data_IF_478273536352
#
_entry.id   IF_478273536352
#
_cell.length_a   1.000
_cell.length_b   1.000
_cell.length_c   1.000
_cell.angle_alpha   90.00
_cell.angle_beta   90.00
_cell.angle_gamma   90.00
#
_symmetry.space_group_name_H-M   'P 1'
#
loop_
_entity.id
_entity.type
_entity.pdbx_description
1 polymer ?
#
# COMPACT_ATOMS: atom_id res chain seq x y z
N UNK A 1 2.70 -22.48 7.38
CA UNK A 1 2.92 -22.62 6.06
C UNK A 1 1.51 -21.19 5.43
N UNK A 2 1.90 -20.11 5.57
CA UNK A 2 1.33 -18.92 4.49
C UNK A 2 1.57 -18.88 3.41
N UNK A 3 0.12 -19.64 2.31
CA UNK A 3 0.13 -19.30 1.18
C UNK A 3 -0.15 -18.27 0.87
N UNK A 4 0.50 -16.88 0.37
CA UNK A 4 0.13 -16.15 -0.87
C UNK A 4 -0.71 -15.11 -0.84
N UNK A 5 -0.06 -14.00 -0.40
CA UNK A 5 -0.13 -12.69 -1.11
C UNK A 5 1.13 -12.79 -2.41
N UNK A 6 0.30 -12.93 -3.23
CA UNK A 6 0.36 -12.45 -5.20
C UNK A 6 0.02 -10.57 -5.36
N UNK A 7 1.40 -10.71 -5.40
CA UNK A 7 1.64 -8.95 -6.14
C UNK A 7 1.98 -9.44 -7.38
N UNK A 8 0.75 -8.52 -8.32
CA UNK A 8 0.80 -8.75 -9.83
C UNK A 8 2.06 -7.55 -10.32
N UNK A 9 3.21 -7.89 -10.20
CA UNK A 9 4.46 -6.91 -10.67
C UNK A 9 3.95 -7.06 -12.39
N UNK A 10 3.31 -5.72 -12.95
CA UNK A 10 3.69 -5.35 -14.21
C UNK A 10 5.39 -4.85 -14.09
N UNK A 11 5.91 -5.56 -15.49
CA UNK A 11 7.40 -4.78 -15.72
C UNK A 11 7.63 -3.49 -15.91
N UNK A 12 7.97 -3.15 -14.90
CA UNK A 12 8.57 -1.68 -14.40
C UNK A 12 9.77 -1.07 -15.44
N UNK A 13 9.21 -0.32 -16.33
CA UNK A 13 9.69 0.92 -16.94
C UNK A 13 10.72 1.60 -15.56
N UNK A 14 12.47 1.64 -16.15
CA UNK A 14 13.58 1.63 -15.18
C UNK A 14 12.52 2.88 -14.37
N UNK A 15 12.62 3.14 -13.22
CA UNK A 15 12.48 4.86 -12.11
C UNK A 15 13.76 5.49 -13.44
N UNK A 16 13.37 6.74 -12.82
CA UNK A 16 14.17 7.78 -13.33
C UNK A 16 14.56 9.09 -12.39
N UNK A 17 15.09 10.19 -11.91
CA UNK A 17 15.53 10.88 -11.03
C UNK A 17 15.02 12.14 -11.73
N UNK A 18 14.58 12.90 -11.26
CA UNK A 18 14.18 14.54 -11.80
C UNK A 18 14.17 15.35 -10.32
N UNK A 19 14.55 16.81 -10.63
CA UNK A 19 14.82 17.91 -8.74
C UNK A 19 14.84 17.09 -7.82
N UNK A 20 16.84 16.13 -8.30
CA UNK A 20 16.81 15.19 -6.55
C UNK A 20 15.67 14.38 -5.99
N UNK A 21 14.89 13.74 -6.76
CA UNK A 21 13.71 12.93 -6.38
C UNK A 21 13.54 11.65 -7.45
N UNK A 22 12.93 10.37 -6.88
CA UNK A 22 13.38 9.18 -7.69
C UNK A 22 11.49 9.18 -8.08
N UNK A 23 10.99 9.19 -9.44
CA UNK A 23 10.16 8.76 -9.64
C UNK A 23 10.06 7.43 -10.37
N UNK A 24 8.66 6.61 -10.81
CA UNK A 24 8.62 5.70 -11.51
C UNK A 24 8.48 5.40 -13.00
N UNK A 25 8.95 4.95 -14.08
CA UNK A 25 9.03 5.05 -15.06
C UNK A 25 7.53 4.87 -15.84
N UNK A 26 6.41 4.21 -15.10
CA UNK A 26 5.63 3.83 -16.14
C UNK A 26 4.94 4.81 -16.37
N UNK A 27 4.26 5.02 -17.73
CA UNK A 27 4.00 6.13 -18.48
C UNK A 27 4.29 7.55 -18.22
N UNK A 28 5.77 7.63 -17.74
CA UNK A 28 6.57 8.62 -17.21
C UNK A 28 6.14 9.74 -17.72
N UNK A 29 5.78 10.63 -16.71
CA UNK A 29 5.13 12.23 -16.53
C UNK A 29 3.47 12.26 -16.19
N UNK A 30 2.92 10.79 -16.11
CA UNK A 30 1.52 10.90 -15.60
C UNK A 30 1.10 10.47 -14.31
N UNK A 31 1.78 9.84 -13.43
CA UNK A 31 2.32 10.06 -12.27
C UNK A 31 3.13 11.51 -11.44
N UNK A 32 2.90 12.03 -10.79
CA UNK A 32 3.57 13.73 -10.63
C UNK A 32 3.91 13.06 -9.45
N UNK A 33 3.98 12.13 -8.21
CA UNK A 33 4.56 11.93 -7.14
C UNK A 33 5.95 11.37 -6.66
N UNK A 34 6.89 11.29 -6.40
CA UNK A 34 8.13 10.44 -6.44
C UNK A 34 7.80 9.00 -5.45
N UNK A 35 8.73 8.22 -5.86
CA UNK A 35 8.91 6.73 -5.09
C UNK A 35 10.40 6.79 -3.94
N UNK A 36 10.47 7.35 -3.82
CA UNK A 36 12.08 7.22 -2.86
C UNK A 36 11.36 7.41 -1.49
N UNK A 37 12.42 7.26 -0.44
CA UNK A 37 11.99 7.00 0.85
C UNK A 37 11.42 7.99 1.69
N UNK A 38 11.90 9.57 1.45
CA UNK A 38 10.93 10.80 1.73
C UNK A 38 9.60 10.86 1.57
N UNK A 39 9.17 10.20 0.47
CA UNK A 39 8.07 10.14 0.18
C UNK A 39 7.41 8.41 0.77
N UNK A 40 7.75 7.58 1.00
CA UNK A 40 7.79 6.62 1.96
C UNK A 40 6.58 7.25 3.26
N UNK A 41 7.77 7.98 4.16
CA UNK A 41 7.97 8.55 4.86
C UNK A 41 6.39 9.46 5.11
N UNK A 42 6.50 10.37 4.23
CA UNK A 42 5.18 10.89 3.82
C UNK A 42 4.08 9.99 4.02
N UNK A 43 4.13 9.07 3.59
CA UNK A 43 2.46 8.03 3.08
C UNK A 43 2.41 7.70 4.41
N UNK A 44 3.34 7.20 5.29
CA UNK A 44 3.52 6.60 6.33
C UNK A 44 2.70 7.77 7.50
N UNK A 45 3.32 8.74 7.32
CA UNK A 45 2.63 10.41 8.59
C UNK A 45 0.82 10.32 7.95
N UNK A 46 0.75 10.29 6.68
CA UNK A 46 -0.97 10.20 6.03
C UNK A 46 -1.65 9.14 6.56
N UNK A 47 -0.80 8.07 7.07
CA UNK A 47 -1.76 6.09 7.35
C UNK A 47 -2.00 6.89 8.85
N UNK A 48 -0.73 7.43 9.54
CA UNK A 48 -0.75 7.56 11.10
C UNK A 48 -2.23 8.68 11.20
N UNK A 49 -2.11 9.68 10.40
CA UNK A 49 -2.70 10.58 10.32
C UNK A 49 -4.33 10.94 10.23
N UNK A 50 -5.11 9.36 9.36
CA UNK A 50 -5.69 9.28 9.10
C UNK A 50 -6.77 8.24 10.10
N UNK A 51 -5.45 7.17 10.81
CA UNK A 51 -5.51 6.64 11.92
C UNK A 51 -6.21 7.38 12.95
N UNK A 52 -5.10 8.00 13.74
CA UNK A 52 -5.77 9.28 14.63
C UNK A 52 -7.14 9.87 14.13
N UNK A 53 -7.23 10.64 13.27
CA UNK A 53 -8.43 11.24 12.79
C UNK A 53 -9.61 9.98 13.02
N UNK A 54 -9.43 8.85 12.64
CA UNK A 54 -10.52 7.90 12.97
C UNK A 54 -10.95 7.21 13.96
N UNK A 55 -9.73 7.84 15.10
CA UNK A 55 -10.01 6.56 16.35
C UNK A 55 -9.54 5.78 16.60
N UNK A 56 -8.48 5.40 15.60
CA UNK A 56 -7.64 4.31 15.34
C UNK A 56 -8.57 3.09 15.05
N UNK A 57 -9.23 3.40 14.37
CA UNK A 57 -10.18 2.64 13.44
C UNK A 57 -9.53 2.53 11.75
N UNK A 58 -9.23 1.24 11.26
CA UNK A 58 -8.94 1.67 9.80
C UNK A 58 -10.12 1.40 9.02
N UNK A 59 -11.48 1.20 9.33
CA UNK A 59 -11.99 1.35 8.11
C UNK A 59 -13.55 1.57 8.72
N UNK A 60 -14.64 1.52 8.47
CA UNK A 60 -15.82 1.82 8.65
C UNK A 60 -16.94 0.99 8.61
N UNK A 61 -16.54 0.29 7.81
CA UNK A 61 -17.39 -1.29 6.81
C UNK A 61 -17.76 -1.69 8.40
N UNK A 62 -18.78 -2.47 8.34
CA UNK A 62 -19.65 -3.38 9.76
C UNK A 62 -18.71 -5.07 9.57
N UNK A 63 -17.53 -5.16 9.05
CA UNK A 63 -17.09 -6.40 9.05
C UNK A 63 -17.32 -7.39 10.53
N UNK A 64 -17.54 -8.13 10.91
CA UNK A 64 -17.61 -9.15 11.62
C UNK A 64 -16.18 -9.77 12.08
N UNK A 65 -15.86 -9.53 13.15
CA UNK A 65 -14.60 -9.87 13.82
C UNK A 65 -14.14 -11.49 13.85
N UNK A 66 -15.54 -12.23 13.20
CA UNK A 66 -15.31 -13.80 13.26
C UNK A 66 -15.44 -13.98 11.69
N UNK A 67 -15.30 -12.83 10.60
CA UNK A 67 -15.35 -13.45 9.40
C UNK A 67 -13.81 -13.36 8.90
N UNK A 68 -13.95 -14.20 7.48
CA UNK A 68 -12.67 -14.13 6.90
C UNK A 68 -13.02 -12.85 5.49
N UNK A 69 -12.80 -11.71 5.73
CA UNK A 69 -13.22 -10.69 4.25
C UNK A 69 -11.95 -11.05 3.63
N UNK A 70 -12.25 -10.84 2.59
CA UNK A 70 -11.50 -11.10 0.79
C UNK A 70 -10.98 -9.40 0.81
N UNK A 71 -10.46 -8.67 0.67
CA UNK A 71 -10.19 -7.34 0.75
C UNK A 71 -9.50 -6.84 -0.39
N UNK A 72 -9.15 -6.28 -1.30
CA UNK A 72 -8.60 -5.46 -2.64
C UNK A 72 -8.29 -3.96 -1.95
N UNK A 73 -7.17 -3.72 -1.39
CA UNK A 73 -6.19 -2.61 -1.61
C UNK A 73 -5.83 -2.18 -2.92
N UNK A 74 -6.64 -0.87 -3.32
CA UNK A 74 -6.15 -0.32 -4.76
C UNK A 74 -5.55 1.25 -4.25
N UNK A 75 -4.12 1.27 -5.04
CA UNK A 75 -3.10 2.36 -4.67
C UNK A 75 -2.34 2.26 -3.43
N UNK A 76 -2.47 0.86 -3.25
CA UNK A 76 -1.77 0.80 -1.55
C UNK A 76 -0.53 1.34 -1.33
N UNK A 77 0.44 1.81 -2.09
CA UNK A 77 1.14 2.55 -2.01
C UNK A 77 2.61 1.83 -0.74
N UNK A 78 2.60 1.83 0.13
CA UNK A 78 3.99 1.32 1.17
C UNK A 78 3.39 0.35 1.46
N UNK A 79 1.82 -0.32 1.37
CA UNK A 79 1.33 -1.19 1.43
C UNK A 79 0.65 -1.56 3.59
N UNK A 80 0.92 -0.47 4.30
CA UNK A 80 0.74 -0.18 5.66
C UNK A 80 -0.54 -0.42 5.89
N UNK A 81 -1.33 0.11 5.26
CA UNK A 81 -3.04 0.04 5.32
C UNK A 81 -3.52 -1.46 5.28
N UNK A 82 -2.81 -2.45 4.06
CA UNK A 82 -2.87 -3.53 4.02
C UNK A 82 -2.33 -4.75 4.86
N UNK A 83 -1.47 -4.59 5.26
CA UNK A 83 -0.54 -5.20 6.21
C UNK A 83 -1.45 -4.87 7.59
N UNK A 84 -1.63 -3.91 7.96
CA UNK A 84 -2.44 -3.75 9.10
C UNK A 84 -4.03 -4.41 8.95
N UNK A 85 -5.04 -4.60 8.51
CA UNK A 85 -5.89 -5.08 7.35
C UNK A 85 -5.43 -6.58 8.00
N UNK A 86 -4.63 -7.28 7.48
CA UNK A 86 -4.30 -8.59 7.45
C UNK A 86 -3.90 -8.97 8.94
N UNK A 87 -3.19 -8.07 10.11
CA UNK A 87 -3.06 -8.25 11.27
C UNK A 87 -3.82 -8.37 12.20
N UNK A 88 -5.25 -7.14 11.73
CA UNK A 88 -6.63 -7.13 12.33
C UNK A 88 -7.55 -8.09 12.21
N UNK A 89 -7.65 -8.80 11.40
CA UNK A 89 -8.40 -10.26 10.48
C UNK A 89 -7.64 -11.39 9.71
N UNK A 90 -7.08 -11.90 10.83
CA UNK A 90 -6.19 -12.86 11.13
C UNK A 90 -6.80 -14.23 9.84
N UNK A 91 -7.80 -14.22 9.71
CA UNK A 91 -7.97 -15.36 8.75
C UNK A 91 -8.57 -14.73 7.15
N UNK A 92 -8.00 -13.38 6.98
CA UNK A 92 -8.72 -12.76 5.84
C UNK A 92 -7.64 -12.59 4.77
N UNK A 93 -7.83 -12.52 3.31
CA UNK A 93 -7.43 -12.32 2.63
C UNK A 93 -6.90 -10.95 2.01
N UNK A 94 -6.13 -10.43 1.81
CA UNK A 94 -5.54 -8.74 1.41
C UNK A 94 -4.95 -8.87 0.11
N UNK A 95 -5.25 -8.37 -0.89
CA UNK A 95 -4.39 -7.66 -2.20
C UNK A 95 -4.17 -6.71 -1.95
N UNK A 96 -3.04 -5.90 -2.10
CA UNK A 96 -2.40 -4.77 -2.30
C UNK A 96 -1.98 -4.70 -3.65
N UNK A 97 -2.44 -3.50 -4.44
CA UNK A 97 -1.96 -3.21 -5.84
C UNK A 97 -1.67 -1.83 -5.90
N UNK A 98 -0.70 -1.76 -6.36
CA UNK A 98 -0.61 0.14 -6.93
C UNK A 98 0.47 -0.30 -8.30
N UNK A 99 0.81 0.71 -8.40
CA UNK A 99 1.17 1.46 -9.96
C UNK A 99 2.52 1.19 -9.84
N UNK A 100 3.16 1.81 -8.45
CA UNK A 100 4.66 1.95 -8.26
C UNK A 100 4.71 1.16 -7.07
N UNK A 101 5.70 0.20 -7.35
CA UNK A 101 6.55 -0.90 -6.44
C UNK A 101 7.67 -0.40 -5.63
N UNK A 102 6.83 0.01 -4.49
CA UNK A 102 7.37 0.69 -3.13
C UNK A 102 7.21 -0.17 -1.81
N UNK A 103 6.59 -1.30 -1.62
CA UNK A 103 6.37 -2.36 -0.79
C UNK A 103 7.29 -2.63 -0.12
N UNK A 104 7.34 -3.27 0.78
CA UNK A 104 8.84 -4.05 1.70
C UNK A 104 8.36 -5.64 0.90
N UNK A 105 10.11 -5.97 1.00
CA UNK A 105 10.45 -7.08 0.61
C UNK A 105 9.96 -8.54 1.17
N UNK A 106 9.97 -9.46 0.85
CA UNK A 106 9.67 -10.61 1.76
C UNK A 106 10.94 -11.41 2.01
#
# INVERSE_FOLDING_TARGET
>A
MLTGHRSLVVPASHNYEENGRLYHGFRRGLYMYPCDEPEKDRMDIYHKLFLVARREHLHQAPIPQHWAPRILDLGCGTGIWAIDMADKYLNSEVYGLDLVNIQPEK
#
